data_IF_715841547313
#
_entry.id   IF_715841547313
#
_cell.length_a   1.000
_cell.length_b   1.000
_cell.length_c   1.000
_cell.angle_alpha   90.00
_cell.angle_beta   90.00
_cell.angle_gamma   90.00
#
_symmetry.space_group_name_H-M   'P 1'
#
loop_
_entity.id
_entity.type
_entity.pdbx_description
1 polymer ?
#
# COMPACT_ATOMS: atom_id res chain seq x y z
N UNK A 1 0.51 -7.28 -14.08
CA UNK A 1 0.05 -8.28 -13.37
C UNK A 1 1.34 -9.12 -13.59
N UNK A 2 1.64 -9.67 -12.31
CA UNK A 2 2.55 -10.77 -12.15
C UNK A 2 2.06 -12.33 -12.25
N UNK A 3 2.37 -13.15 -13.21
CA UNK A 3 2.15 -14.37 -14.01
C UNK A 3 2.75 -15.67 -12.78
N UNK A 4 3.45 -15.20 -12.07
CA UNK A 4 3.66 -16.40 -11.17
C UNK A 4 2.89 -16.55 -9.60
N UNK A 5 2.56 -14.89 -9.31
CA UNK A 5 1.42 -14.87 -8.05
C UNK A 5 0.14 -15.03 -8.84
N UNK A 6 -0.41 -15.15 -9.69
CA UNK A 6 -1.44 -15.29 -10.23
C UNK A 6 -2.03 -16.71 -10.54
N UNK A 7 -0.98 -17.47 -10.58
CA UNK A 7 -0.98 -19.17 -11.45
C UNK A 7 -1.61 -19.70 -9.66
N UNK A 8 -1.72 -19.66 -8.65
CA UNK A 8 -2.18 -20.13 -7.83
C UNK A 8 -3.58 -19.88 -7.76
N UNK A 9 -3.69 -17.98 -7.69
CA UNK A 9 -5.78 -18.05 -7.59
C UNK A 9 -6.10 -18.82 -8.94
N UNK A 10 -5.66 -18.87 -10.18
CA UNK A 10 -5.94 -19.87 -10.89
C UNK A 10 -5.95 -21.41 -10.83
N UNK A 11 -5.26 -21.73 -9.85
CA UNK A 11 -5.37 -23.06 -9.37
C UNK A 11 -6.46 -23.52 -8.44
N UNK A 12 -6.95 -22.47 -7.90
CA UNK A 12 -7.85 -22.80 -6.67
C UNK A 12 -9.47 -22.60 -7.48
N UNK A 13 -9.75 -21.34 -8.66
CA UNK A 13 -10.62 -21.13 -9.81
C UNK A 13 -10.97 -22.73 -9.96
N UNK A 14 -9.86 -23.16 -10.96
CA UNK A 14 -9.90 -24.48 -11.58
C UNK A 14 -10.13 -25.81 -11.03
N UNK A 15 -9.52 -25.75 -9.49
CA UNK A 15 -9.63 -26.97 -9.19
C UNK A 15 -11.32 -26.72 -8.30
N UNK A 16 -12.02 -25.31 -7.66
CA UNK A 16 -13.43 -25.70 -7.55
C UNK A 16 -14.33 -25.77 -8.77
N UNK A 17 -13.94 -25.42 -10.16
CA UNK A 17 -14.90 -25.41 -10.93
C UNK A 17 -14.77 -27.12 -11.49
N UNK A 18 -14.03 -27.59 -11.05
CA UNK A 18 -13.97 -29.59 -11.04
C UNK A 18 -14.30 -30.07 -9.82
N UNK A 19 -14.51 -29.32 -9.02
CA UNK A 19 -14.89 -30.18 -7.99
C UNK A 19 -16.82 -29.72 -7.20
N UNK A 20 -17.20 -28.98 -8.57
CA UNK A 20 -18.08 -28.66 -8.75
C UNK A 20 -19.14 -29.35 -9.52
N UNK A 21 -18.08 -30.24 -10.49
CA UNK A 21 -18.67 -30.83 -11.68
C UNK A 21 -18.68 -30.03 -13.15
N UNK A 22 -18.47 -28.92 -12.92
CA UNK A 22 -18.38 -28.06 -14.02
C UNK A 22 -17.20 -28.72 -15.58
N UNK A 23 -16.11 -28.67 -14.67
CA UNK A 23 -15.05 -29.11 -15.42
C UNK A 23 -14.58 -30.26 -15.45
N UNK A 24 -14.05 -31.10 -16.30
CA UNK A 24 -13.35 -32.88 -16.05
C UNK A 24 -11.57 -32.42 -15.91
N UNK A 25 -11.62 -32.65 -14.89
CA UNK A 25 -9.92 -33.38 -14.94
C UNK A 25 -9.07 -33.51 -15.96
N UNK A 26 -8.14 -33.33 -16.36
CA UNK A 26 -7.05 -33.38 -17.54
C UNK A 26 -5.47 -33.59 -17.41
N UNK A 27 -5.21 -34.26 -17.97
CA UNK A 27 -3.64 -34.55 -17.43
C UNK A 27 -2.68 -33.77 -17.99
N UNK A 28 -3.45 -32.67 -18.07
CA UNK A 28 -2.81 -31.54 -18.35
C UNK A 28 -2.46 -30.37 -17.48
N UNK A 29 -3.78 -30.36 -17.02
CA UNK A 29 -3.90 -29.56 -15.52
C UNK A 29 -3.11 -30.80 -14.41
N UNK A 30 -3.57 -31.28 -13.90
CA UNK A 30 -2.66 -32.36 -13.07
C UNK A 30 -1.08 -32.11 -13.33
N UNK A 31 -0.77 -31.51 -14.06
CA UNK A 31 0.85 -31.69 -13.98
C UNK A 31 1.17 -30.74 -13.95
N UNK A 32 0.34 -29.40 -14.72
CA UNK A 32 0.38 -27.91 -13.95
C UNK A 32 0.14 -27.73 -12.82
N UNK A 33 -0.58 -27.87 -11.79
CA UNK A 33 -1.25 -27.75 -10.82
C UNK A 33 -0.21 -28.55 -9.94
N UNK A 34 0.47 -29.59 -10.01
CA UNK A 34 1.38 -30.24 -9.43
C UNK A 34 2.40 -29.09 -9.43
N UNK A 35 3.44 -28.04 -10.63
CA UNK A 35 4.12 -28.03 -10.66
C UNK A 35 4.06 -26.55 -9.84
N UNK A 36 2.50 -26.51 -9.51
CA UNK A 36 2.50 -24.69 -8.89
C UNK A 36 2.49 -25.25 -7.44
N UNK A 37 1.84 -26.29 -7.29
CA UNK A 37 1.81 -26.91 -5.80
C UNK A 37 3.21 -26.69 -4.76
N UNK A 38 4.65 -27.35 -6.26
CA UNK A 38 6.04 -26.80 -5.40
C UNK A 38 6.26 -25.53 -5.53
N UNK A 39 6.11 -25.30 -6.75
CA UNK A 39 6.10 -23.23 -6.14
C UNK A 39 5.68 -22.83 -4.96
N UNK A 40 6.77 -22.21 -3.96
CA UNK A 40 6.51 -21.75 -2.66
C UNK A 40 5.30 -20.55 -2.82
N UNK A 41 3.53 -20.95 -2.45
CA UNK A 41 2.74 -19.80 -2.07
C UNK A 41 3.57 -18.70 -1.95
N UNK A 42 3.45 -17.68 -2.76
CA UNK A 42 3.60 -16.38 -2.34
C UNK A 42 3.28 -15.93 -0.60
N UNK A 43 4.33 -16.11 0.06
CA UNK A 43 4.07 -16.41 1.66
C UNK A 43 3.69 -14.78 1.79
N UNK A 44 2.38 -14.94 2.39
CA UNK A 44 1.63 -13.91 2.71
C UNK A 44 1.96 -12.71 1.79
N UNK A 45 0.33 -12.16 1.38
CA UNK A 45 0.71 -10.75 0.56
C UNK A 45 0.83 -9.30 1.40
N UNK A 46 1.34 -9.95 2.99
CA UNK A 46 1.67 -8.89 3.70
C UNK A 46 3.42 -9.03 3.92
N UNK A 47 4.09 -9.80 3.46
CA UNK A 47 5.53 -9.95 3.53
C UNK A 47 6.27 -9.10 2.60
N UNK A 48 6.31 -7.60 3.23
CA UNK A 48 7.20 -6.87 2.69
C UNK A 48 8.92 -7.67 2.92
N UNK A 49 9.74 -7.47 1.14
CA UNK A 49 11.08 -7.94 1.57
C UNK A 49 11.37 -6.98 1.65
N UNK A 50 11.83 -7.22 3.61
CA UNK A 50 13.00 -6.54 4.43
C UNK A 50 13.67 -7.66 4.92
N UNK A 51 15.24 -7.07 4.75
CA UNK A 51 16.58 -8.14 5.23
C UNK A 51 16.20 -8.33 6.64
N UNK A 52 16.07 -9.17 7.17
CA UNK A 52 15.96 -9.86 7.98
C UNK A 52 17.32 -9.61 9.21
N UNK A 53 16.70 -8.54 10.01
CA UNK A 53 16.80 -8.19 11.89
C UNK A 53 16.21 -8.98 12.83
N UNK A 54 16.70 -9.56 12.75
CA UNK A 54 16.39 -11.25 13.91
C UNK A 54 15.80 -10.45 15.01
N UNK A 55 14.86 -9.44 15.54
CA UNK A 55 14.57 -8.95 16.68
C UNK A 55 12.97 -9.74 16.77
N UNK A 56 12.73 -10.51 17.81
CA UNK A 56 11.64 -11.33 18.60
C UNK A 56 10.26 -10.40 18.37
N UNK A 57 9.62 -11.99 18.00
CA UNK A 57 8.19 -11.60 18.51
C UNK A 57 7.49 -10.34 19.04
N UNK A 58 7.82 -9.31 18.90
CA UNK A 58 7.57 -8.03 19.12
C UNK A 58 6.30 -8.29 19.07
N UNK A 59 5.28 -7.85 20.05
CA UNK A 59 3.77 -7.64 19.25
C UNK A 59 3.82 -6.18 18.29
N UNK A 60 3.54 -6.54 17.16
CA UNK A 60 3.40 -5.82 15.81
C UNK A 60 2.48 -4.75 16.53
N UNK A 61 1.63 -4.76 17.59
CA UNK A 61 1.08 -3.25 17.62
C UNK A 61 2.08 -2.48 18.64
N UNK A 62 2.49 -3.12 19.73
CA UNK A 62 3.71 -2.64 20.15
C UNK A 62 4.54 -1.93 19.52
N UNK A 63 5.07 -2.57 18.60
CA UNK A 63 6.10 -1.33 17.66
C UNK A 63 5.33 -0.34 16.86
N UNK A 64 4.25 -0.43 16.50
CA UNK A 64 3.34 0.70 16.05
C UNK A 64 3.03 1.76 16.78
N UNK A 65 2.43 1.37 18.39
CA UNK A 65 2.27 2.27 19.03
C UNK A 65 3.60 2.96 19.38
N UNK A 66 4.42 2.41 19.76
CA UNK A 66 5.90 2.68 19.91
C UNK A 66 6.41 3.97 18.87
N UNK A 67 6.45 3.76 17.69
CA UNK A 67 6.60 4.21 16.83
C UNK A 67 5.41 5.58 16.55
N UNK A 68 4.17 5.48 16.95
CA UNK A 68 3.38 6.41 17.18
C UNK A 68 4.07 7.57 18.12
N UNK A 69 4.32 7.37 19.20
CA UNK A 69 4.52 8.10 20.36
C UNK A 69 6.04 8.55 19.98
N UNK A 70 7.10 8.14 19.63
CA UNK A 70 8.25 8.89 19.13
C UNK A 70 7.68 9.91 18.19
N UNK A 71 6.83 9.96 16.94
CA UNK A 71 6.69 10.61 16.22
C UNK A 71 5.46 11.80 16.51
N UNK A 72 4.53 11.66 17.80
CA UNK A 72 3.40 12.22 18.09
C UNK A 72 4.33 14.03 18.51
N UNK A 73 4.81 14.05 19.50
CA UNK A 73 5.66 15.27 19.90
C UNK A 73 6.17 16.49 18.71
N UNK A 74 6.89 15.78 17.31
CA UNK A 74 6.95 16.45 16.03
C UNK A 74 6.24 16.16 15.11
N UNK A 75 4.95 15.32 15.54
CA UNK A 75 3.55 15.78 14.38
C UNK A 75 2.79 16.89 15.77
N UNK A 76 2.74 16.60 16.22
CA UNK A 76 2.18 17.27 17.46
C UNK A 76 2.48 18.70 17.16
N UNK A 77 3.96 19.36 17.23
CA UNK A 77 4.56 20.62 17.27
C UNK A 77 4.10 20.86 15.85
N UNK A 78 4.20 20.40 14.61
CA UNK A 78 3.78 20.90 12.88
C UNK A 78 2.72 21.04 13.25
N UNK A 79 1.92 20.31 13.51
CA UNK A 79 0.23 20.88 13.39
C UNK A 79 -0.36 21.99 14.44
N UNK A 80 0.39 22.22 15.42
CA UNK A 80 -0.09 23.39 16.61
C UNK A 80 0.40 24.75 15.63
N UNK A 81 1.73 24.46 15.06
CA UNK A 81 2.19 25.64 13.66
C UNK A 81 1.09 25.61 13.10
N UNK A 82 0.37 24.65 12.16
CA UNK A 82 -0.67 24.94 11.29
C UNK A 82 -1.78 25.66 11.98
N UNK A 83 -2.60 25.08 12.97
CA UNK A 83 -3.49 25.70 13.77
C UNK A 83 -3.19 26.76 13.84
N UNK A 84 -1.80 27.72 14.82
CA UNK A 84 -1.40 28.88 14.80
C UNK A 84 -1.48 29.69 13.71
N UNK A 85 -1.20 29.11 12.46
CA UNK A 85 -1.21 29.98 11.05
C UNK A 85 -2.52 30.13 10.72
N UNK A 86 -3.29 29.66 10.84
CA UNK A 86 -4.40 29.18 9.72
C UNK A 86 -5.68 28.56 10.54
N UNK A 87 -5.71 28.54 11.80
CA UNK A 87 -6.65 27.57 12.98
C UNK A 87 -7.17 29.04 13.75
N UNK A 88 -6.70 29.71 13.75
CA UNK A 88 -7.18 31.25 14.64
C UNK A 88 -8.64 31.51 13.99
N UNK A 89 -9.43 31.85 14.78
CA UNK A 89 -10.55 32.26 14.05
C UNK A 89 -10.37 33.86 13.43
N UNK A 90 -11.53 33.85 12.16
CA UNK A 90 -11.61 34.87 11.44
C UNK A 90 -10.49 35.30 10.38
N UNK A 91 -10.69 34.00 9.82
CA UNK A 91 -9.91 33.97 8.40
C UNK A 91 -10.99 34.24 7.50
N UNK A 92 -10.65 35.70 7.38
CA UNK A 92 -11.48 35.81 5.72
C UNK A 92 -11.34 34.71 4.61
N UNK A 93 -12.07 34.47 3.76
CA UNK A 93 -12.18 33.47 2.85
C UNK A 93 -10.97 34.46 2.20
N UNK A 94 -9.86 33.62 1.24
CA UNK A 94 -9.04 33.90 0.90
C UNK A 94 -9.49 34.72 -0.23
N UNK A 95 -8.66 35.85 -0.38
CA UNK A 95 -8.68 36.95 -1.50
C UNK A 95 -8.38 36.08 -3.06
N UNK A 96 -9.41 36.09 -4.26
CA UNK A 96 -9.37 35.97 -5.46
C UNK A 96 -7.62 35.68 -5.66
N UNK A 97 -6.88 36.58 -5.86
CA UNK A 97 -5.75 36.60 -6.21
C UNK A 97 -4.91 35.65 -5.59
N UNK A 98 -4.60 35.13 -3.99
CA UNK A 98 -4.07 34.61 -3.13
C UNK A 98 -4.43 32.91 -3.63
N UNK A 99 -5.75 32.89 -3.85
CA UNK A 99 -6.33 31.73 -4.20
C UNK A 99 -5.71 31.29 -5.19
N UNK A 100 -5.67 31.58 -6.66
CA UNK A 100 -5.36 31.59 -8.06
C UNK A 100 -3.72 31.42 -7.91
N UNK A 101 -2.88 31.92 -6.58
CA UNK A 101 -1.48 32.31 -6.53
C UNK A 101 -1.14 31.01 -6.50
N UNK A 102 -2.01 30.68 -5.18
CA UNK A 102 -1.82 29.17 -4.34
C UNK A 102 -2.19 27.69 -5.42
N UNK A 103 -3.09 27.88 -6.25
CA UNK A 103 -3.46 26.73 -7.26
C UNK A 103 -2.49 26.74 -8.45
N UNK A 104 -1.68 27.89 -9.02
CA UNK A 104 -0.84 28.00 -9.62
C UNK A 104 0.50 26.79 -9.26
N UNK A 105 1.12 27.61 -7.61
CA UNK A 105 1.91 27.04 -6.73
C UNK A 105 1.61 25.55 -6.87
N UNK A 106 0.25 24.71 -6.86
CA UNK A 106 0.28 23.64 -6.84
C UNK A 106 0.84 22.72 -7.99
N UNK A 107 -0.43 23.14 -9.47
CA UNK A 107 -0.12 22.81 -10.53
C UNK A 107 1.65 22.74 -11.03
N UNK A 108 2.62 23.61 -10.64
CA UNK A 108 3.80 23.76 -10.97
C UNK A 108 4.82 22.79 -10.25
N UNK A 109 4.44 22.19 -8.86
CA UNK A 109 4.27 21.45 -7.94
C UNK A 109 4.44 19.92 -8.63
N UNK A 110 3.60 19.93 -9.29
CA UNK A 110 2.80 18.60 -9.97
C UNK A 110 3.37 18.65 -11.11
N UNK A 111 3.99 19.83 -12.15
CA UNK A 111 4.15 19.72 -13.15
C UNK A 111 6.16 18.94 -13.00
N UNK A 112 6.46 19.64 -11.86
CA UNK A 112 7.94 19.58 -11.82
C UNK A 112 8.12 17.88 -11.32
N UNK A 113 7.02 17.24 -10.07
CA UNK A 113 7.27 16.16 -10.05
C UNK A 113 6.81 15.21 -11.02
N UNK A 114 5.96 15.47 -12.34
CA UNK A 114 5.70 14.44 -13.17
C UNK A 114 7.40 14.48 -14.34
N UNK A 115 7.83 15.52 -14.24
CA UNK A 115 9.27 15.84 -14.98
C UNK A 115 10.14 15.19 -14.19
N UNK A 116 10.62 14.96 -12.90
CA UNK A 116 11.38 13.56 -12.16
C UNK A 116 11.20 12.42 -12.18
N UNK A 117 10.06 11.98 -12.76
CA UNK A 117 9.45 10.24 -13.10
C UNK A 117 9.81 9.78 -14.03
N UNK A 118 10.49 10.76 -15.17
CA UNK A 118 10.84 10.09 -16.21
C UNK A 118 12.03 9.58 -16.00
#
# INVERSE_FOLDING_TARGET
SDPKLDSHRFKDILDEAITAGELKSTKSYDKWARKISETKPPTSPLRKRVKSNKESETDLYAVISQRRNERKERFDSMFSSLVSKYGGGDASEPTEEEFEAAQKKLEDRKSSKKSKRK
#
